data_IF_804822917865
#
_entry.id   IF_804822917865
#
_cell.length_a   1.000
_cell.length_b   1.000
_cell.length_c   1.000
_cell.angle_alpha   90.00
_cell.angle_beta   90.00
_cell.angle_gamma   90.00
#
_symmetry.space_group_name_H-M   'P 1'
#
loop_
_entity.id
_entity.type
_entity.pdbx_description
1 polymer ?
#
# COMPACT_ATOMS: atom_id res chain seq x y z
N UNK A 1 3.11 14.22 11.33
CA UNK A 1 3.61 13.51 10.52
C UNK A 1 2.65 12.45 9.64
N UNK A 2 1.06 12.59 10.20
CA UNK A 2 0.21 11.39 9.39
C UNK A 2 -0.50 12.71 8.21
N UNK A 3 -0.29 13.50 8.39
CA UNK A 3 -0.78 14.17 7.57
C UNK A 3 -0.49 14.29 6.05
N UNK A 4 0.97 14.56 6.32
CA UNK A 4 1.98 14.90 4.87
C UNK A 4 1.66 13.18 4.45
N UNK A 5 1.30 12.15 4.89
CA UNK A 5 0.89 10.93 3.37
C UNK A 5 -0.65 11.29 3.57
N UNK A 6 -1.84 11.53 4.26
CA UNK A 6 -2.84 11.80 3.77
C UNK A 6 -2.88 12.81 2.42
N UNK A 7 -2.12 13.57 3.01
CA UNK A 7 -2.60 14.44 1.76
C UNK A 7 -2.09 14.28 0.69
N UNK A 8 -0.57 13.50 0.65
CA UNK A 8 -0.23 12.96 -0.75
C UNK A 8 -0.91 11.55 -1.07
N UNK A 9 -1.32 10.82 -0.65
CA UNK A 9 -3.02 9.93 -0.90
C UNK A 9 -3.93 10.56 -1.09
N UNK A 10 -4.66 11.78 -1.04
CA UNK A 10 -5.45 12.71 -1.24
C UNK A 10 -5.73 12.98 -3.05
N UNK A 11 -4.19 13.34 -2.99
CA UNK A 11 -4.13 13.78 -4.32
C UNK A 11 -4.09 12.98 -5.61
N UNK A 12 -3.87 11.72 -5.06
CA UNK A 12 -4.02 10.72 -6.09
C UNK A 12 -5.33 10.31 -6.13
N UNK A 13 -5.46 10.06 -7.97
CA UNK A 13 -6.94 9.64 -8.55
C UNK A 13 -6.83 8.69 -8.59
N UNK A 14 -6.14 7.23 -8.36
CA UNK A 14 -6.17 6.36 -8.44
C UNK A 14 -4.97 5.29 -8.37
N UNK A 15 -4.62 4.02 -8.61
CA UNK A 15 -3.82 3.37 -9.31
C UNK A 15 -3.22 3.70 -10.62
N UNK A 16 -1.66 3.11 -10.92
CA UNK A 16 -1.27 3.60 -12.54
C UNK A 16 -1.34 2.18 -13.20
N UNK A 17 -2.20 2.18 -13.93
CA UNK A 17 -2.55 1.00 -14.57
C UNK A 17 -1.82 0.01 -15.03
N UNK A 18 -0.66 0.10 -14.89
CA UNK A 18 0.94 -0.42 -15.49
C UNK A 18 0.13 -1.83 -15.47
N UNK A 19 -0.08 -3.00 -16.16
CA UNK A 19 -0.69 -4.09 -16.39
C UNK A 19 -0.14 -5.14 -16.31
N UNK A 20 1.76 -4.86 -16.43
CA UNK A 20 2.62 -5.64 -16.74
C UNK A 20 2.96 -6.03 -14.57
N UNK A 21 3.11 -5.42 -14.08
CA UNK A 21 3.42 -4.69 -12.35
C UNK A 21 1.91 -5.43 -12.09
N UNK A 22 0.88 -5.31 -12.31
CA UNK A 22 -0.17 -5.77 -11.73
C UNK A 22 -0.71 -7.13 -11.67
N UNK A 23 -0.31 -7.46 -12.90
CA UNK A 23 -0.19 -8.72 -13.26
C UNK A 23 0.86 -9.80 -12.83
N UNK A 24 1.72 -9.26 -12.74
CA UNK A 24 3.23 -9.85 -11.91
C UNK A 24 3.53 -10.10 -10.58
N UNK A 25 2.42 -8.94 -10.25
CA UNK A 25 2.03 -9.17 -8.18
C UNK A 25 0.57 -10.33 -8.25
N UNK A 26 -0.03 -10.42 -8.57
CA UNK A 26 -0.85 -10.93 -8.52
C UNK A 26 -0.45 -12.71 -8.78
N UNK A 27 0.03 -12.64 -10.22
CA UNK A 27 0.49 -13.90 -9.98
C UNK A 27 1.63 -14.53 -9.08
N UNK A 28 2.85 -13.58 -8.72
CA UNK A 28 3.32 -14.20 -7.54
C UNK A 28 2.54 -14.39 -6.17
N UNK A 29 1.93 -13.26 -6.05
CA UNK A 29 1.42 -12.85 -4.82
C UNK A 29 -0.14 -13.17 -4.59
N UNK A 30 -0.73 -14.05 -5.59
CA UNK A 30 -2.25 -14.05 -5.70
C UNK A 30 -3.15 -12.72 -4.84
N UNK A 31 -2.26 -11.33 -5.19
CA UNK A 31 -2.95 -10.02 -4.64
C UNK A 31 -3.54 -9.55 -6.00
N UNK A 32 -4.78 -9.14 -6.14
CA UNK A 32 -5.53 -8.54 -7.39
C UNK A 32 -5.24 -6.74 -7.16
N UNK A 33 -5.03 -6.22 -8.65
CA UNK A 33 -5.09 -4.86 -8.69
C UNK A 33 -6.43 -4.16 -7.22
N UNK A 34 -7.10 -4.38 -7.69
CA UNK A 34 -8.34 -4.13 -6.58
C UNK A 34 -8.31 -4.72 -5.21
N UNK A 35 -7.50 -5.52 -4.84
CA UNK A 35 -7.15 -6.00 -3.23
C UNK A 35 -6.15 -4.52 -2.89
N UNK A 36 -5.20 -4.35 -3.95
CA UNK A 36 -4.38 -3.23 -3.79
C UNK A 36 -5.42 -2.08 -3.43
N UNK A 37 -6.00 -1.34 -4.53
CA UNK A 37 -7.11 -0.26 -4.30
C UNK A 37 -7.90 -0.27 -2.95
N UNK A 38 -8.37 -1.04 -2.28
CA UNK A 38 -9.13 -1.20 -1.53
C UNK A 38 -8.34 -0.89 -0.13
N UNK A 39 -6.86 -1.35 0.28
CA UNK A 39 -6.36 -0.89 1.17
C UNK A 39 -6.49 0.39 1.34
N UNK A 40 -6.25 1.23 0.72
CA UNK A 40 -5.98 2.73 0.40
C UNK A 40 -7.69 3.41 1.30
N UNK A 41 -8.38 2.64 1.01
CA UNK A 41 -10.11 3.61 1.41
C UNK A 41 -9.88 2.79 2.93
N UNK A 42 -9.62 1.51 3.21
CA UNK A 42 -9.95 0.94 4.13
C UNK A 42 -8.92 1.72 5.50
N UNK A 43 -9.57 1.51 6.65
CA UNK A 43 -8.81 1.83 7.66
C UNK A 43 -8.23 1.06 9.01
N UNK A 44 -7.82 0.90 9.37
CA UNK A 44 -6.28 1.36 9.60
C UNK A 44 -6.08 1.64 8.09
N UNK A 45 -5.21 2.73 7.67
CA UNK A 45 -4.19 2.40 6.53
C UNK A 45 -2.66 3.38 7.00
N UNK A 46 -1.66 2.15 7.38
CA UNK A 46 -0.58 3.25 8.25
C UNK A 46 0.64 2.76 6.70
N UNK A 47 1.07 4.16 6.81
CA UNK A 47 2.05 4.48 5.55
C UNK A 47 3.65 4.56 6.57
N UNK A 48 4.43 4.60 5.57
CA UNK A 48 5.67 5.27 5.68
C UNK A 48 6.46 5.20 5.15
N UNK A 49 7.70 6.01 4.99
CA UNK A 49 8.54 5.91 3.88
C UNK A 49 9.51 3.91 3.80
N UNK A 50 10.10 3.87 2.75
CA UNK A 50 10.63 3.20 2.15
C UNK A 50 12.24 3.56 1.79
N UNK A 51 12.88 3.94 2.86
CA UNK A 51 14.26 4.40 2.85
C UNK A 51 15.42 3.61 1.83
N UNK A 52 15.25 2.55 1.09
CA UNK A 52 15.84 1.81 0.58
C UNK A 52 16.68 2.59 -0.60
N UNK A 53 16.29 3.55 -1.43
CA UNK A 53 16.30 4.44 -2.54
C UNK A 53 16.00 5.03 -2.78
N UNK A 54 17.11 6.15 -2.35
CA UNK A 54 16.92 7.42 -1.85
C UNK A 54 17.11 8.32 -3.33
N UNK A 55 18.14 7.81 -4.02
CA UNK A 55 18.42 8.69 -5.79
C UNK A 55 17.75 8.40 -6.93
N UNK A 56 16.27 7.74 -6.66
CA UNK A 56 15.34 7.54 -7.62
C UNK A 56 14.12 8.10 -7.12
N UNK A 57 13.24 7.17 -7.05
CA UNK A 57 11.81 7.81 -6.84
C UNK A 57 11.59 7.41 -5.63
N UNK A 58 11.05 8.28 -4.70
CA UNK A 58 10.54 8.06 -3.63
C UNK A 58 9.47 6.88 -2.99
N UNK A 59 9.74 5.98 -2.76
CA UNK A 59 9.26 4.61 -2.26
C UNK A 59 8.58 4.16 -0.37
N UNK A 60 7.55 4.10 -0.58
CA UNK A 60 6.42 3.95 0.83
C UNK A 60 5.60 2.50 0.65
N UNK A 61 6.01 2.08 1.82
CA UNK A 61 4.91 0.97 2.64
C UNK A 61 3.86 1.59 2.79
N UNK A 62 2.93 0.43 2.78
CA UNK A 62 1.77 0.50 3.47
C UNK A 62 1.23 -0.73 4.05
N UNK A 63 0.93 -0.68 4.98
CA UNK A 63 0.00 -1.87 6.03
C UNK A 63 -1.74 -1.66 5.67
N UNK A 64 -2.44 -2.23 5.20
CA UNK A 64 -3.76 -2.05 5.36
C UNK A 64 -4.46 -3.29 5.12
N UNK A 65 -5.90 -3.13 5.14
CA UNK A 65 -6.83 -4.34 4.74
C UNK A 65 -7.76 -4.39 3.84
N UNK A 66 -7.76 -5.23 2.84
CA UNK A 66 -9.32 -5.43 1.96
C UNK A 66 -10.19 -5.33 2.18
N UNK A 67 -11.37 -5.12 1.84
CA UNK A 67 -12.98 -5.25 2.03
C UNK A 67 -13.19 -6.54 3.13
N UNK A 68 -12.57 -7.52 2.30
CA UNK A 68 -12.81 -8.91 3.17
C UNK A 68 -11.65 -9.13 4.03
N UNK A 69 -11.06 -8.14 5.18
CA UNK A 69 -10.53 -8.42 5.72
C UNK A 69 -9.05 -8.95 5.92
N UNK A 70 -8.77 -9.09 4.56
CA UNK A 70 -7.13 -9.76 3.97
C UNK A 70 -6.34 -8.55 4.31
N UNK A 71 -4.97 -8.54 5.02
CA UNK A 71 -4.27 -7.57 5.63
C UNK A 71 -3.11 -7.44 4.61
N UNK A 72 -2.91 -6.62 3.91
CA UNK A 72 -1.92 -6.88 2.87
C UNK A 72 -0.80 -5.81 3.50
N UNK A 73 0.88 -5.85 2.73
CA UNK A 73 1.69 -5.00 3.21
C UNK A 73 2.20 -4.77 1.57
N UNK A 74 1.97 -3.20 1.02
CA UNK A 74 2.11 -3.26 0.09
C UNK A 74 3.31 -2.09 -0.01
N UNK A 75 4.53 -2.12 -1.39
CA UNK A 75 5.55 -1.66 -1.68
C UNK A 75 4.75 -0.45 -2.61
N UNK A 76 4.60 0.95 -3.05
CA UNK A 76 4.56 1.69 -4.13
C UNK A 76 5.08 2.86 -4.06
N UNK A 77 5.23 3.84 -5.27
CA UNK A 77 5.29 4.89 -4.96
C UNK A 77 4.38 5.86 -5.87
N UNK A 78 4.53 7.31 -5.81
CA UNK A 78 3.62 8.00 -6.30
C UNK A 78 4.25 8.75 -7.34
N UNK A 79 3.30 8.73 -8.54
CA UNK A 79 3.53 8.94 -9.77
C UNK A 79 2.19 9.97 -10.92
N UNK A 80 2.63 10.90 -10.84
CA UNK A 80 1.48 11.72 -11.99
C UNK A 80 0.33 11.32 -10.77
N UNK A 81 -0.02 12.30 -9.71
CA UNK A 81 -1.30 11.97 -9.01
C UNK A 81 -1.45 10.27 -9.17
N UNK A 82 -0.64 9.19 -9.13
CA UNK A 82 -1.56 7.73 -9.36
C UNK A 82 -0.66 7.12 -8.28
N UNK A 83 -1.35 5.87 -7.67
CA UNK A 83 0.13 5.52 -6.92
C UNK A 83 -0.01 4.34 -7.45
N UNK A 84 1.83 3.82 -8.03
CA UNK A 84 2.33 3.01 -8.55
C UNK A 84 2.61 1.54 -7.77
N UNK A 85 2.18 0.22 -7.69
CA UNK A 85 2.22 -0.85 -6.59
C UNK A 85 3.58 -1.34 -7.13
N UNK A 86 4.17 -1.18 -6.13
CA UNK A 86 5.57 -2.13 -6.65
C UNK A 86 5.78 -3.37 -6.21
N UNK A 87 4.99 -3.85 -5.19
CA UNK A 87 4.96 -5.26 -4.81
C UNK A 87 4.06 -5.09 -3.89
N UNK A 88 3.11 -6.26 -3.63
CA UNK A 88 1.84 -6.25 -2.55
C UNK A 88 2.35 -7.91 -2.32
N UNK A 89 1.54 -8.01 -0.62
CA UNK A 89 1.34 -9.71 -0.48
C UNK A 89 0.98 -9.54 0.99
N UNK A 90 0.56 -10.51 1.02
CA UNK A 90 0.20 -10.73 2.73
C UNK A 90 1.03 -9.90 3.72
N UNK A 91 0.43 -9.82 4.92
CA UNK A 91 1.71 -9.26 6.42
C UNK A 91 2.29 -10.32 6.57
N UNK A 92 3.63 -9.97 7.14
CA UNK A 92 4.02 -11.32 7.55
C UNK A 92 3.92 -11.05 9.27
N UNK A 93 4.13 -11.76 10.33
CA UNK A 93 4.02 -11.89 11.69
C UNK A 93 3.74 -10.62 12.62
N UNK A 94 5.42 -9.79 11.87
CA UNK A 94 5.45 -8.93 12.48
C UNK A 94 4.39 -7.43 12.17
N UNK A 95 4.22 -7.69 10.83
CA UNK A 95 3.40 -6.63 10.87
C UNK A 95 2.22 -6.75 11.15
N UNK A 96 1.40 -8.03 10.92
CA UNK A 96 0.36 -8.10 11.61
C UNK A 96 -0.09 -7.72 12.96
N UNK A 97 1.00 -8.00 13.92
CA UNK A 97 1.15 -7.48 15.15
C UNK A 97 0.98 -5.72 15.31
N UNK A 98 1.53 -5.19 14.72
CA UNK A 98 1.94 -3.52 14.44
C UNK A 98 0.58 -3.34 13.75
N UNK A 99 -0.18 -3.92 13.05
CA UNK A 99 -1.46 -3.48 12.70
C UNK A 99 -2.47 -3.59 13.22
N UNK A 100 -2.88 -4.56 14.07
CA UNK A 100 -3.51 -4.96 14.77
C UNK A 100 -3.60 -4.27 15.66
N UNK A 101 -2.50 -3.39 16.77
CA UNK A 101 -2.35 -2.31 18.08
C UNK A 101 -2.82 -1.08 16.47
N UNK A 102 -2.39 -1.02 16.08
CA UNK A 102 -3.15 0.12 15.19
C UNK A 102 -4.67 -0.11 14.93
N UNK A 103 -4.78 -1.13 15.06
CA UNK A 103 -6.92 -1.55 15.13
C UNK A 103 -7.49 -1.67 15.94
N UNK A 104 -7.16 -1.54 17.07
CA UNK A 104 -7.19 -1.42 18.27
C UNK A 104 -7.33 0.17 18.72
N UNK A 105 -6.57 0.28 18.19
CA UNK A 105 -6.59 2.50 18.41
C UNK A 105 -7.14 3.05 17.59
N UNK A 106 -8.08 2.67 16.58
CA UNK A 106 -9.01 3.21 15.48
C UNK A 106 -10.32 3.22 16.15
#
# INVERSE_FOLDING_TARGET
MEDIYNEMLHRCTGLDGDKGNVNKNRIKHEVTSSECEQIFFNQPLLVQDAALHPETEKRFCALGKTDKKRRLFIAFTVRNNLIRVISARDMSRKERRIYESAEKNT
#
